data_IF_909566026299
#
_entry.id   IF_909566026299
#
_cell.length_a   1.000
_cell.length_b   1.000
_cell.length_c   1.000
_cell.angle_alpha   90.00
_cell.angle_beta   90.00
_cell.angle_gamma   90.00
#
_symmetry.space_group_name_H-M   'P 1'
#
loop_
_entity.id
_entity.type
_entity.pdbx_description
1 polymer ?
#
# COMPACT_ATOMS: atom_id res chain seq x y z
N UNK A 1 23.51 -30.82 -28.34
CA UNK A 1 22.75 -29.97 -27.23
C UNK A 1 22.68 -29.78 -26.01
N UNK A 2 23.69 -29.31 -24.86
CA UNK A 2 24.08 -29.83 -24.07
C UNK A 2 22.80 -28.29 -23.35
N UNK A 3 21.70 -28.59 -22.69
CA UNK A 3 20.78 -27.72 -22.36
C UNK A 3 21.61 -27.35 -20.76
N UNK A 4 21.85 -25.82 -21.29
CA UNK A 4 22.82 -25.27 -19.76
C UNK A 4 21.60 -25.21 -18.78
N UNK A 5 21.98 -25.96 -17.69
CA UNK A 5 20.68 -25.80 -16.28
C UNK A 5 20.34 -24.55 -16.40
N UNK A 6 19.72 -24.23 -15.91
CA UNK A 6 18.95 -22.71 -15.21
C UNK A 6 19.53 -22.78 -13.97
N UNK A 7 20.53 -21.66 -13.66
CA UNK A 7 20.79 -21.63 -12.05
C UNK A 7 19.86 -21.92 -11.21
N UNK A 8 19.36 -22.53 -9.89
CA UNK A 8 18.79 -22.37 -8.73
C UNK A 8 18.08 -20.86 -8.98
N UNK A 9 16.86 -20.76 -8.88
CA UNK A 9 16.38 -19.53 -8.43
C UNK A 9 15.90 -19.32 -7.09
N UNK A 10 17.00 -18.42 -6.76
CA UNK A 10 17.45 -17.33 -5.72
C UNK A 10 15.91 -17.36 -4.61
N UNK A 11 15.94 -17.94 -3.61
CA UNK A 11 14.60 -17.31 -3.06
C UNK A 11 14.66 -15.49 -3.00
N UNK A 12 13.05 -15.07 -3.25
CA UNK A 12 13.63 -13.56 -2.78
C UNK A 12 12.98 -13.63 -1.70
N UNK A 13 13.79 -12.71 -0.75
CA UNK A 13 13.89 -11.96 0.50
C UNK A 13 12.45 -11.05 0.39
N UNK A 14 11.68 -11.41 1.67
CA UNK A 14 10.82 -9.70 1.74
C UNK A 14 11.25 -8.98 2.07
N UNK A 15 10.63 -7.71 1.89
CA UNK A 15 11.17 -6.48 2.29
C UNK A 15 10.53 -6.05 3.84
N UNK A 16 11.95 -6.00 4.85
CA UNK A 16 11.76 -5.27 6.14
C UNK A 16 10.53 -4.79 6.19
N UNK A 17 9.98 -4.62 6.93
CA UNK A 17 9.10 -3.37 7.67
C UNK A 17 9.38 -1.82 7.31
N UNK A 18 10.84 -1.78 8.25
CA UNK A 18 11.42 -0.99 8.21
C UNK A 18 12.01 -0.03 6.85
N UNK A 19 12.04 -0.91 6.12
CA UNK A 19 12.89 -0.15 4.85
C UNK A 19 11.29 -0.10 3.81
N UNK A 20 9.79 -0.54 4.14
CA UNK A 20 9.04 -0.19 3.34
C UNK A 20 8.66 1.28 3.99
N UNK A 21 8.78 0.88 5.29
CA UNK A 21 8.50 2.53 6.14
C UNK A 21 9.45 3.88 5.32
N UNK A 22 11.05 2.97 4.93
CA UNK A 22 11.72 4.49 4.90
C UNK A 22 11.90 4.53 3.17
N UNK A 23 11.52 3.42 2.14
CA UNK A 23 10.04 4.18 0.91
C UNK A 23 9.69 4.88 1.31
N UNK A 24 8.70 4.70 2.35
CA UNK A 24 7.30 5.43 1.83
C UNK A 24 7.84 7.02 2.44
N UNK A 25 8.84 7.14 3.80
CA UNK A 25 8.73 8.32 3.90
C UNK A 25 9.83 9.07 2.85
N UNK A 26 10.16 8.79 2.37
CA UNK A 26 11.29 9.05 0.92
C UNK A 26 10.19 9.75 -0.59
N UNK A 27 9.27 8.95 -0.93
CA UNK A 27 8.15 8.91 -1.96
C UNK A 27 8.14 10.78 -1.79
N UNK A 28 7.46 10.92 -2.87
CA UNK A 28 6.36 11.86 -2.90
C UNK A 28 5.01 11.44 -2.99
N UNK A 29 3.98 12.51 -2.49
CA UNK A 29 2.76 12.05 -1.89
C UNK A 29 2.02 11.34 -2.65
N UNK A 30 2.05 11.27 -4.02
CA UNK A 30 1.44 10.69 -5.69
C UNK A 30 2.25 9.08 -4.99
N UNK A 31 3.13 8.80 -4.83
CA UNK A 31 3.95 7.35 -5.12
C UNK A 31 3.84 6.95 -3.51
N UNK A 32 3.61 7.94 -2.14
CA UNK A 32 3.08 7.34 -1.10
C UNK A 32 1.81 6.72 -1.24
N UNK A 33 1.01 7.34 -1.73
CA UNK A 33 -0.53 7.16 -2.04
C UNK A 33 -0.54 5.30 -3.03
N UNK A 34 0.44 5.69 -3.88
CA UNK A 34 0.23 4.18 -4.64
C UNK A 34 0.86 2.59 -4.14
N UNK A 35 2.08 3.21 -3.19
CA UNK A 35 2.96 2.64 -2.24
C UNK A 35 1.27 1.58 -1.03
N UNK A 36 1.12 2.78 -0.05
CA UNK A 36 -0.19 1.97 0.21
C UNK A 36 -1.03 1.27 -0.32
N UNK A 37 -0.97 1.61 -1.59
CA UNK A 37 -2.67 0.62 -1.95
C UNK A 37 -1.95 -0.67 -2.76
N UNK A 38 -1.00 -0.56 -3.18
CA UNK A 38 0.45 -1.54 -3.63
C UNK A 38 0.20 -2.75 -2.41
N UNK A 39 0.82 -2.16 -0.90
CA UNK A 39 0.98 -2.97 0.00
C UNK A 39 -0.21 -3.08 0.90
N UNK A 40 -1.30 -3.04 0.37
CA UNK A 40 -2.53 -3.19 1.14
C UNK A 40 -3.53 -3.78 0.07
N UNK A 41 -3.08 -4.20 -0.93
CA UNK A 41 -4.13 -4.89 -1.97
C UNK A 41 -3.39 -6.03 -2.74
N UNK A 42 -1.84 -5.92 -2.26
CA UNK A 42 -1.04 -6.90 -3.50
C UNK A 42 -1.26 -7.00 -4.84
N UNK A 43 -1.73 -5.62 -5.28
CA UNK A 43 -2.19 -5.52 -6.96
C UNK A 43 -0.50 -5.34 -7.67
N UNK A 44 -0.66 -6.15 -8.24
CA UNK A 44 0.60 -5.30 -9.51
C UNK A 44 0.56 -3.82 -9.93
N UNK A 45 1.67 -3.34 -9.86
CA UNK A 45 1.90 -1.83 -10.52
C UNK A 45 1.02 -1.66 -11.77
N UNK A 46 0.93 -2.27 -12.32
CA UNK A 46 0.18 -2.20 -13.69
C UNK A 46 -1.10 -2.17 -13.72
N UNK A 47 -1.75 -2.98 -12.85
CA UNK A 47 -3.35 -2.82 -12.37
C UNK A 47 -3.35 -2.16 -11.93
N UNK A 48 -2.24 -1.31 -10.54
CA UNK A 48 -2.76 -0.20 -9.99
C UNK A 48 -2.80 0.99 -11.12
N UNK A 49 -1.64 1.41 -11.89
CA UNK A 49 -1.99 2.43 -12.92
C UNK A 49 -2.93 1.95 -13.93
N UNK A 50 -4.13 1.17 -13.97
CA UNK A 50 -5.22 0.87 -14.97
C UNK A 50 -6.60 1.49 -13.75
N UNK A 51 -5.97 1.26 -12.72
CA UNK A 51 -7.02 1.97 -11.91
C UNK A 51 -8.15 3.10 -12.19
N UNK A 52 -9.22 3.07 -12.20
CA UNK A 52 -10.54 4.08 -12.42
C UNK A 52 -11.08 4.20 -11.05
N UNK A 53 -11.98 5.45 -10.58
CA UNK A 53 -12.91 5.63 -9.79
C UNK A 53 -13.92 4.40 -9.69
N UNK A 54 -14.49 3.92 -10.90
CA UNK A 54 -15.35 2.73 -11.66
C UNK A 54 -14.85 1.42 -10.81
N UNK A 55 -13.18 1.27 -10.54
CA UNK A 55 -13.56 -0.10 -10.51
C UNK A 55 -13.70 -0.28 -8.10
N UNK A 56 -14.00 1.21 -7.79
CA UNK A 56 -14.06 0.95 -6.38
C UNK A 56 -15.74 0.35 -5.81
N UNK A 57 -15.88 -0.06 -4.71
CA UNK A 57 -16.82 -0.22 -4.34
C UNK A 57 -16.98 0.25 -2.90
N UNK A 58 -17.29 1.76 -2.58
CA UNK A 58 -16.62 2.83 -1.68
C UNK A 58 -17.44 2.37 -0.22
N UNK A 59 -19.17 1.98 -0.77
CA UNK A 59 -20.30 1.46 0.11
C UNK A 59 -19.57 0.36 1.15
N UNK A 60 -18.59 -0.60 1.01
CA UNK A 60 -18.18 -1.83 1.55
C UNK A 60 -17.00 -1.46 2.68
N UNK A 61 -17.31 -2.00 3.37
CA UNK A 61 -16.27 -2.05 4.69
C UNK A 61 -15.58 -3.61 5.05
N UNK A 62 -14.47 -3.29 4.47
CA UNK A 62 -13.41 -2.90 3.73
C UNK A 62 -13.44 -2.35 2.11
N UNK A 63 -13.11 -1.56 1.76
CA UNK A 63 -13.36 -0.56 0.30
C UNK A 63 -12.60 -2.08 -0.47
N UNK A 64 -13.88 -2.94 -1.59
CA UNK A 64 -13.65 -3.67 -2.23
C UNK A 64 -13.05 -2.80 -3.68
N UNK A 65 -11.91 -3.36 -4.47
CA UNK A 65 -11.54 -3.23 -5.96
C UNK A 65 -12.00 -3.94 -6.73
N UNK A 66 -12.59 -3.92 -7.49
CA UNK A 66 -12.61 -5.05 -8.76
C UNK A 66 -11.65 -4.71 -9.89
N UNK A 67 -11.09 -5.73 -10.17
CA UNK A 67 -9.88 -5.96 -11.24
C UNK A 67 -10.45 -6.21 -12.31
N UNK A 68 -10.92 -6.16 -13.50
CA UNK A 68 -11.48 -6.47 -14.49
C UNK A 68 -10.47 -7.44 -15.19
N UNK A 69 -10.58 -8.41 -16.02
CA UNK A 69 -9.81 -9.38 -16.70
C UNK A 69 -8.44 -8.59 -17.93
N UNK A 70 -9.37 -7.80 -18.56
CA UNK A 70 -8.74 -6.93 -19.56
C UNK A 70 -7.25 -6.49 -19.25
N UNK A 71 -7.05 -5.46 -17.80
CA UNK A 71 -6.54 -5.21 -16.90
C UNK A 71 -5.36 -5.88 -15.86
N UNK A 72 -5.76 -7.29 -15.88
CA UNK A 72 -4.67 -8.61 -14.93
C UNK A 72 -3.58 -9.24 -16.39
N UNK A 73 -2.66 -9.61 -15.52
CA UNK A 73 -2.13 -10.51 -16.42
C UNK A 73 -2.15 -11.43 -17.07
N UNK A 74 -3.06 -12.32 -15.98
CA UNK A 74 -3.47 -13.72 -16.38
C UNK A 74 -4.88 -13.72 -17.30
N UNK A 75 -5.54 -12.29 -17.47
CA UNK A 75 -7.36 -12.05 -17.84
C UNK A 75 -8.00 -12.82 -17.11
N UNK A 76 -8.23 -12.67 -15.96
CA UNK A 76 -8.68 -13.28 -15.12
C UNK A 76 -9.16 -11.73 -14.19
N UNK A 77 -10.73 -11.45 -14.13
CA UNK A 77 -11.30 -10.81 -13.52
C UNK A 77 -11.26 -11.12 -11.60
N UNK A 78 -10.86 -10.29 -10.82
CA UNK A 78 -10.12 -10.66 -9.50
C UNK A 78 -11.10 -9.58 -8.36
N UNK A 79 -11.18 -9.82 -7.28
CA UNK A 79 -11.28 -8.74 -6.31
C UNK A 79 -10.44 -8.60 -5.18
N UNK A 80 -9.94 -7.32 -4.92
CA UNK A 80 -8.98 -7.42 -3.64
C UNK A 80 -9.71 -5.62 -2.74
N UNK A 81 -8.99 -5.38 -1.99
CA UNK A 81 -9.54 -4.73 -0.73
C UNK A 81 -8.42 -3.79 -0.76
N UNK A 82 -8.51 -2.39 -0.04
CA UNK A 82 -7.69 -1.54 0.81
C UNK A 82 -7.59 -1.33 1.59
N UNK A 83 -6.75 -1.26 2.37
CA UNK A 83 -6.77 -0.33 3.66
C UNK A 83 -7.53 0.68 4.21
N UNK A 84 -8.17 1.26 5.11
CA UNK A 84 -8.33 2.56 5.48
C UNK A 84 -7.10 3.26 5.42
N UNK A 85 -5.85 2.97 6.04
CA UNK A 85 -4.81 3.78 5.88
C UNK A 85 -4.77 4.24 4.23
N UNK A 86 -4.82 3.62 3.38
CA UNK A 86 -4.61 3.98 1.83
C UNK A 86 -5.82 4.25 1.60
N UNK A 87 -6.97 4.15 1.50
CA UNK A 87 -8.21 4.49 0.97
C UNK A 87 -7.89 6.33 1.60
N UNK A 88 -7.87 6.98 2.80
CA UNK A 88 -7.72 8.37 3.56
C UNK A 88 -6.87 9.01 2.49
N UNK A 89 -6.03 8.01 2.36
CA UNK A 89 -4.77 9.24 1.42
C UNK A 89 -5.40 8.70 0.00
N UNK A 90 -6.06 8.16 -0.71
CA UNK A 90 -6.52 8.01 -1.95
C UNK A 90 -7.65 8.74 -2.22
N UNK A 91 -8.68 9.05 -1.44
CA UNK A 91 -9.64 10.55 -1.20
C UNK A 91 -9.28 11.54 -1.78
N UNK A 92 -8.53 12.31 -1.71
CA UNK A 92 -8.41 13.51 -2.48
C UNK A 92 -7.98 13.35 -4.06
N UNK A 93 -7.60 12.22 -4.25
CA UNK A 93 -7.50 11.81 -6.10
C UNK A 93 -8.44 11.36 -6.60
N UNK A 94 -9.26 10.75 -5.59
CA UNK A 94 -10.74 10.47 -6.04
C UNK A 94 -11.89 11.02 -6.12
N UNK A 95 -11.48 12.79 -5.59
CA UNK A 95 -12.32 13.16 -5.49
C UNK A 95 -12.13 14.54 -6.72
N UNK A 96 -11.29 14.43 -7.14
CA UNK A 96 -10.21 15.55 -8.30
C UNK A 96 -10.47 14.58 -9.79
N UNK A 97 -11.25 13.12 -9.55
CA UNK A 97 -10.75 12.23 -10.60
C UNK A 97 -12.30 12.16 -11.35
N UNK A 98 -13.23 12.17 -12.19
CA UNK A 98 -14.11 11.62 -13.00
C UNK A 98 -13.90 10.06 -12.90
N UNK A 99 -15.57 9.70 -12.96
CA UNK A 99 -15.73 8.27 -12.94
C UNK A 99 -14.89 7.35 -13.73
N UNK A 100 -14.52 7.71 -15.09
CA UNK A 100 -13.39 6.65 -16.09
C UNK A 100 -12.38 6.83 -16.15
N UNK A 101 -11.36 7.88 -15.25
CA UNK A 101 -10.76 8.80 -15.17
C UNK A 101 -9.39 8.09 -14.84
N UNK A 102 -8.37 7.64 -15.11
CA UNK A 102 -7.28 6.73 -14.56
C UNK A 102 -6.81 7.06 -13.54
N UNK A 103 -6.73 6.89 -11.67
CA UNK A 103 -5.94 7.45 -10.94
C UNK A 103 -5.28 7.96 -10.46
N UNK A 104 -3.96 7.29 -11.36
CA UNK A 104 -2.74 7.19 -11.30
C UNK A 104 -1.91 7.08 -12.40
N UNK A 105 -2.47 7.07 -13.92
CA UNK A 105 -1.68 6.84 -15.09
C UNK A 105 -1.67 8.16 -15.69
N UNK A 106 0.00 8.58 -15.53
CA UNK A 106 0.14 10.23 -16.04
C UNK A 106 0.93 9.61 -17.31
N UNK A 107 0.98 8.87 -18.09
CA UNK A 107 1.82 8.39 -19.50
C UNK A 107 0.55 8.07 -20.00
N UNK A 108 1.16 7.79 -21.80
CA UNK A 108 0.39 7.60 -22.33
C UNK A 108 0.09 6.25 -22.26
N UNK A 109 0.36 5.20 -22.23
CA UNK A 109 -0.26 3.71 -21.59
C UNK A 109 0.23 2.82 -20.50
N UNK A 110 -0.05 2.01 -19.88
CA UNK A 110 0.38 1.62 -18.51
C UNK A 110 2.10 0.76 -19.04
N UNK A 111 1.63 0.40 -19.60
CA UNK A 111 3.39 -0.39 -20.01
C UNK A 111 4.52 1.21 -19.77
N UNK A 112 4.29 1.82 -20.52
CA UNK A 112 5.28 3.29 -20.12
C UNK A 112 5.13 3.44 -18.53
N UNK A 113 3.74 3.64 -18.15
CA UNK A 113 3.93 3.87 -16.63
C UNK A 113 4.49 3.11 -15.60
N UNK A 114 4.12 1.94 -15.89
CA UNK A 114 5.00 0.64 -15.59
C UNK A 114 6.61 0.77 -15.76
N UNK A 115 7.27 1.14 -16.46
CA UNK A 115 8.76 1.37 -16.63
C UNK A 115 9.29 2.39 -16.11
N UNK A 116 8.28 3.33 -15.78
CA UNK A 116 8.75 4.67 -15.21
C UNK A 116 8.32 4.61 -13.55
N UNK A 117 7.27 4.11 -13.41
CA UNK A 117 7.51 4.07 -11.97
C UNK A 117 8.54 2.72 -11.22
N UNK A 118 8.69 1.99 -11.68
CA UNK A 118 9.83 1.02 -11.72
C UNK A 118 11.30 1.26 -11.67
N UNK A 119 11.69 2.48 -12.50
CA UNK A 119 13.05 3.44 -12.62
C UNK A 119 12.77 4.26 -11.30
N UNK A 120 11.67 4.92 -10.89
CA UNK A 120 11.68 6.08 -10.14
C UNK A 120 11.95 5.37 -8.78
N UNK A 121 11.28 4.10 -8.81
CA UNK A 121 11.60 3.30 -7.26
C UNK A 121 13.08 2.78 -7.08
N UNK A 122 13.78 2.31 -8.38
CA UNK A 122 15.24 1.80 -8.63
C UNK A 122 16.47 3.50 -8.08
N UNK A 123 15.00 4.42 -8.48
CA UNK A 123 16.26 5.98 -8.48
C UNK A 123 15.95 6.28 -6.66
N UNK A 124 14.89 5.96 -5.82
CA UNK A 124 14.60 5.87 -4.71
C UNK A 124 15.60 5.23 -4.36
N UNK A 125 15.54 3.85 -4.27
CA UNK A 125 16.38 2.93 -3.72
C UNK A 125 17.75 3.61 -3.88
N UNK A 126 18.38 4.00 -4.80
CA UNK A 126 19.67 4.53 -5.21
C UNK A 126 20.29 5.42 -4.14
N UNK A 127 18.98 6.52 -4.10
CA UNK A 127 19.27 7.48 -3.64
C UNK A 127 19.24 7.33 -1.60
N UNK A 128 18.56 6.15 -1.16
CA UNK A 128 18.59 5.74 0.09
C UNK A 128 19.58 5.04 -0.28
N UNK A 129 20.94 4.39 -0.49
CA UNK A 129 21.89 3.57 -0.47
C UNK A 129 21.07 1.95 -0.39
N UNK A 130 20.40 1.84 -0.85
CA UNK A 130 19.75 0.29 -0.08
C UNK A 130 19.65 0.04 -2.18
N UNK A 131 20.45 0.15 -3.12
CA UNK A 131 20.67 -0.17 -3.84
C UNK A 131 21.56 -2.19 -4.27
N UNK A 132 21.19 -2.56 -3.32
CA UNK A 132 21.60 -3.81 -2.91
C UNK A 132 21.27 -5.04 -4.18
N UNK A 133 22.25 -5.70 -4.93
CA UNK A 133 21.94 -6.37 -6.03
C UNK A 133 21.83 -7.82 -4.88
N UNK A 134 21.24 -9.12 -5.83
CA UNK A 134 20.92 -10.47 -5.25
C UNK A 134 22.46 -11.33 -5.80
N UNK A 135 22.87 -12.28 -4.86
CA UNK A 135 23.63 -12.75 -5.08
C UNK A 135 24.03 -13.45 -6.74
N UNK A 136 24.70 -13.34 -7.56
CA UNK A 136 24.92 -13.84 -8.66
C UNK A 136 23.63 -12.93 -9.99
N UNK A 137 23.15 -12.45 -9.58
CA UNK A 137 21.93 -11.58 -10.38
C UNK A 137 22.09 -10.16 -10.66
N UNK A 138 21.80 -9.72 -11.58
CA UNK A 138 21.45 -8.21 -11.76
C UNK A 138 20.41 -7.86 -11.26
N UNK A 139 19.40 -7.98 -10.79
CA UNK A 139 18.27 -7.60 -10.11
C UNK A 139 18.33 -7.14 -8.86
N UNK A 140 17.99 -6.26 -8.46
CA UNK A 140 18.61 -6.01 -6.99
C UNK A 140 17.06 -5.92 -6.38
N UNK A 141 17.85 -6.63 -4.60
CA UNK A 141 17.18 -7.31 -4.20
C UNK A 141 15.62 -6.37 -3.50
N UNK A 142 15.41 -5.09 -3.61
CA UNK A 142 14.12 -4.20 -3.26
C UNK A 142 13.42 -4.31 -4.63
N UNK A 143 12.18 -3.98 -4.53
CA UNK A 143 11.61 -4.01 -6.04
C UNK A 143 10.26 -3.33 -5.56
N UNK A 144 9.73 -2.42 -6.70
CA UNK A 144 7.96 -2.29 -5.93
C UNK A 144 7.23 -3.47 -6.12
N UNK A 145 8.01 -4.81 -6.97
CA UNK A 145 6.97 -6.22 -6.87
C UNK A 145 7.26 -6.99 -5.24
N UNK A 146 8.05 -6.18 -4.51
CA UNK A 146 8.17 -6.84 -3.36
C UNK A 146 7.11 -6.09 -1.77
N UNK A 147 6.49 -5.37 -2.58
CA UNK A 147 5.87 -5.02 -1.85
C UNK A 147 4.45 -5.41 -2.17
N UNK A 148 4.49 -6.07 -3.39
CA UNK A 148 3.24 -7.48 -3.04
C UNK A 148 3.67 -8.58 -2.67
N UNK A 149 4.82 -8.70 -2.36
CA UNK A 149 5.28 -10.07 -1.84
C UNK A 149 5.44 -9.97 -0.03
N UNK A 150 5.44 -8.54 0.14
CA UNK A 150 5.11 -8.28 1.93
C UNK A 150 3.66 -8.52 1.94
N UNK A 151 2.36 -7.88 1.14
CA UNK A 151 1.15 -8.11 1.68
C UNK A 151 0.70 -9.43 1.54
N UNK A 152 1.50 -10.53 0.01
CA UNK A 152 1.39 -11.81 0.25
C UNK A 152 1.77 -12.94 1.83
N UNK A 153 3.00 -12.26 2.15
CA UNK A 153 3.49 -12.97 3.32
C UNK A 153 2.82 -12.64 4.33
N UNK A 154 2.32 -11.14 4.45
CA UNK A 154 1.41 -11.32 5.27
C UNK A 154 -0.17 -11.54 5.31
N UNK A 155 -0.71 -11.92 4.61
CA UNK A 155 -1.78 -12.33 4.32
C UNK A 155 -1.67 -13.92 4.71
N UNK A 156 -0.78 -14.41 4.17
CA UNK A 156 -0.55 -15.96 4.01
C UNK A 156 -0.20 -16.31 5.88
N UNK A 157 0.45 -15.30 6.66
CA UNK A 157 1.09 -15.19 8.12
C UNK A 157 -0.70 -15.36 8.58
N UNK A 158 -1.52 -14.37 8.72
CA UNK A 158 -3.06 -14.44 9.05
C UNK A 158 -3.99 -15.41 8.85
N UNK A 159 -4.11 -15.82 6.95
CA UNK A 159 -5.03 -16.53 6.92
C UNK A 159 -4.69 -18.00 6.21
N UNK A 160 -3.39 -18.05 6.14
CA UNK A 160 -3.03 -19.02 5.06
C UNK A 160 -2.78 -18.54 3.57
N UNK A 161 -1.84 -19.85 2.64
CA UNK A 161 -2.06 -19.63 1.51
C UNK A 161 -2.77 -19.18 0.72
N UNK A 162 -4.42 -19.81 0.64
CA UNK A 162 -5.51 -19.38 -0.06
C UNK A 162 -5.83 -18.89 -0.13
N UNK A 163 -6.24 -17.92 0.66
CA UNK A 163 -6.81 -16.39 0.83
C UNK A 163 -5.97 -15.63 0.43
N UNK A 164 -4.46 -15.82 0.68
CA UNK A 164 -3.66 -14.49 -0.30
C UNK A 164 -3.43 -14.63 -1.54
N UNK A 165 -3.76 -16.27 -2.24
CA UNK A 165 -3.52 -16.50 -3.37
C UNK A 165 -4.87 -15.78 -4.26
N UNK A 166 -5.66 -16.02 -3.37
CA UNK A 166 -7.16 -15.33 -3.87
C UNK A 166 -6.83 -14.21 -4.30
N UNK A 167 -6.63 -13.25 -3.59
CA UNK A 167 -6.41 -11.81 -3.33
C UNK A 167 -5.62 -11.12 -4.20
N UNK A 168 -4.37 -12.29 -4.28
CA UNK A 168 -3.78 -11.44 -5.40
C UNK A 168 -3.34 -12.21 -6.68
N UNK A 169 -4.76 -12.95 -7.34
CA UNK A 169 -4.77 -13.56 -8.19
C UNK A 169 -3.74 -14.57 -9.09
N UNK A 170 -3.34 -15.67 -7.86
CA UNK A 170 -2.76 -16.74 -8.41
C UNK A 170 -3.95 -17.98 -8.39
N UNK A 171 -3.55 -18.75 -9.00
CA UNK A 171 -4.25 -20.04 -9.38
C UNK A 171 -3.47 -20.62 -8.60
N UNK A 172 -4.16 -20.95 -7.17
CA UNK A 172 -4.01 -22.55 -6.70
C UNK A 172 -4.41 -23.43 -6.75
N UNK A 173 -3.24 -24.20 -6.02
CA UNK A 173 -3.59 -26.33 -6.61
C UNK A 173 -4.82 -26.49 -6.49
N UNK A 174 -6.15 -25.59 -5.66
CA UNK A 174 -7.11 -26.23 -5.99
C UNK A 174 -8.35 -25.45 -5.80
N UNK A 175 -8.59 -24.21 -6.49
CA UNK A 175 -9.52 -22.87 -6.62
C UNK A 175 -10.62 -23.06 -6.31
N UNK A 176 -11.34 -23.91 -6.94
CA UNK A 176 -12.80 -24.90 -6.93
C UNK A 176 -13.08 -25.20 -5.59
N UNK A 177 -12.42 -25.37 -4.53
CA UNK A 177 -12.79 -25.84 -3.06
C UNK A 177 -12.20 -24.73 -2.21
N UNK A 178 -12.18 -23.53 -2.19
CA UNK A 178 -11.77 -22.71 -1.52
C UNK A 178 -12.52 -21.43 -1.72
N UNK A 179 -14.35 -21.47 -1.63
CA UNK A 179 -15.19 -21.09 -2.11
C UNK A 179 -15.79 -20.26 -0.72
N UNK A 180 -15.20 -18.99 -0.58
CA UNK A 180 -15.71 -17.75 0.63
C UNK A 180 -16.92 -16.55 -0.50
N UNK A 181 -17.98 -16.52 0.60
CA UNK A 181 -18.75 -15.63 0.07
C UNK A 181 -18.21 -14.13 0.23
N UNK A 182 -18.61 -13.03 -0.63
CA UNK A 182 -17.86 -11.88 -0.22
C UNK A 182 -17.21 -11.38 0.87
N UNK A 183 -18.76 -11.48 1.74
CA UNK A 183 -18.79 -11.08 3.15
C UNK A 183 -17.68 -11.40 4.22
N UNK A 184 -17.31 -12.67 3.79
CA UNK A 184 -16.91 -13.49 4.37
C UNK A 184 -15.15 -13.34 3.86
N UNK A 185 -14.33 -13.03 2.70
CA UNK A 185 -14.00 -12.46 2.21
C UNK A 185 -13.29 -11.03 2.66
N UNK A 186 -14.13 -9.80 2.88
CA UNK A 186 -14.29 -9.00 3.41
C UNK A 186 -13.66 -9.04 4.88
N UNK A 187 -14.58 -9.56 5.97
CA UNK A 187 -14.75 -9.45 7.23
C UNK A 187 -13.16 -10.70 7.70
N UNK A 188 -12.47 -11.35 6.74
CA UNK A 188 -11.07 -12.24 7.00
C UNK A 188 -10.37 -10.88 6.28
N UNK A 189 -10.44 -9.67 5.80
CA UNK A 189 -9.28 -8.41 5.46
C UNK A 189 -9.43 -8.04 6.12
N UNK A 190 -10.34 -7.93 6.83
CA UNK A 190 -10.44 -6.43 7.97
C UNK A 190 -9.63 -6.87 9.44
N UNK A 191 -9.20 -8.59 9.44
CA UNK A 191 -8.06 -9.43 10.59
C UNK A 191 -7.02 -9.16 10.06
N UNK A 192 -6.75 -9.22 8.16
CA UNK A 192 -5.56 -8.70 8.15
C UNK A 192 -4.93 -6.94 7.95
N UNK A 193 -5.88 -6.68 7.73
CA UNK A 193 -5.53 -4.68 7.54
C UNK A 193 -4.78 -4.45 8.64
N UNK A 194 -4.68 -4.70 9.49
CA UNK A 194 -3.72 -3.99 11.10
C UNK A 194 -2.70 -4.49 10.52
N UNK A 195 -2.05 -5.47 9.83
CA UNK A 195 -0.51 -6.06 9.50
C UNK A 195 -0.18 -5.50 8.08
N UNK A 196 -1.18 -4.63 7.81
CA UNK A 196 -0.78 -4.04 6.51
C UNK A 196 -0.38 -2.43 6.44
N UNK A 197 -0.53 -1.89 7.69
CA UNK A 197 -0.67 -0.02 8.33
C UNK A 197 1.04 0.12 7.83
N UNK A 198 1.54 0.98 7.41
CA UNK A 198 3.03 1.52 7.14
C UNK A 198 3.03 2.84 8.20
N UNK A 199 2.07 3.88 8.11
CA UNK A 199 2.12 4.55 9.05
C UNK A 199 1.53 3.96 10.52
N UNK A 200 2.01 4.49 11.99
CA UNK A 200 1.98 3.88 13.07
C UNK A 200 0.04 4.07 13.15
N UNK A 201 -0.94 3.60 13.39
CA UNK A 201 -2.20 3.09 13.62
C UNK A 201 -1.80 4.52 14.72
N UNK A 202 -2.55 5.78 14.73
CA UNK A 202 -3.10 6.19 16.33
C UNK A 202 -4.20 5.22 17.05
N UNK A 203 -3.29 4.46 18.19
CA UNK A 203 -3.84 4.13 19.03
C UNK A 203 -5.30 5.20 19.51
N UNK A 204 -6.28 4.68 19.86
CA UNK A 204 -6.99 5.49 20.84
C UNK A 204 -5.90 6.33 22.17
N UNK A 205 -5.08 5.48 22.41
CA UNK A 205 -3.98 5.99 23.54
C UNK A 205 -3.16 7.11 22.69
N UNK A 206 -2.58 6.95 21.25
CA UNK A 206 -2.58 8.39 20.38
C UNK A 206 -3.25 9.52 20.15
N UNK A 207 -4.73 9.32 20.31
CA UNK A 207 -5.82 10.19 19.96
C UNK A 207 -5.80 11.21 21.13
N UNK A 208 -5.79 10.08 22.54
CA UNK A 208 -6.07 10.40 24.14
C UNK A 208 -4.85 11.89 24.36
N UNK A 209 -3.93 11.87 23.91
CA UNK A 209 -2.67 12.05 23.78
C UNK A 209 -2.41 13.06 23.01
N UNK A 210 -3.12 13.23 21.33
CA UNK A 210 -3.17 14.60 20.85
C UNK A 210 -4.17 15.49 21.42
N UNK A 211 -5.12 14.75 22.37
CA UNK A 211 -6.61 15.94 22.93
C UNK A 211 -6.10 16.51 24.06
N UNK A 212 -4.92 16.04 24.53
CA UNK A 212 -4.30 16.08 25.80
C UNK A 212 -3.05 17.32 25.23
N UNK A 213 -2.42 17.50 24.50
CA UNK A 213 -1.33 17.99 23.95
C UNK A 213 -2.22 19.32 23.39
N UNK A 214 -3.34 19.30 22.42
CA UNK A 214 -4.06 20.28 22.31
C UNK A 214 -4.74 21.10 23.70
N UNK A 215 -4.92 20.55 24.45
CA UNK A 215 -5.80 20.91 25.58
C UNK A 215 -4.58 22.14 26.77
N UNK A 216 -3.02 20.97 26.64
CA UNK A 216 -2.10 21.64 27.26
C UNK A 216 -2.38 22.90 26.74
N UNK A 217 -1.23 22.92 25.26
CA UNK A 217 -1.28 24.18 24.35
C UNK A 217 -2.56 25.27 24.67
N UNK A 218 -4.16 24.89 24.80
CA UNK A 218 -5.02 26.07 24.77
C UNK A 218 -4.38 26.35 26.26
N UNK A 219 -4.38 25.84 27.46
CA UNK A 219 -3.96 26.41 28.46
C UNK A 219 -2.66 26.99 29.14
N UNK A 220 -1.68 26.79 28.14
CA UNK A 220 -0.18 27.85 27.87
C UNK A 220 -0.91 29.08 27.49
N UNK A 221 -1.46 29.06 26.28
CA UNK A 221 -2.29 30.28 25.65
C UNK A 221 -2.49 30.86 26.66
N UNK A 222 -3.47 30.55 27.60
CA UNK A 222 -4.42 31.18 28.63
C UNK A 222 -3.12 31.71 29.53
N UNK A 223 -2.43 31.35 29.86
CA UNK A 223 -1.55 31.70 31.08
C UNK A 223 -0.51 32.49 30.50
N UNK A 224 0.11 32.67 29.31
CA UNK A 224 1.03 33.48 28.50
C UNK A 224 0.10 34.66 28.53
N UNK A 225 -1.48 35.04 28.24
CA UNK A 225 -2.12 36.03 28.17
C UNK A 225 -2.39 36.69 29.79
N UNK A 226 -3.07 36.22 30.63
CA UNK A 226 -2.53 36.20 32.17
C UNK A 226 -1.47 36.71 32.40
N UNK A 227 -0.78 36.63 32.53
CA UNK A 227 0.66 36.89 32.74
C UNK A 227 1.60 38.51 31.61
N UNK A 228 0.90 38.21 30.44
CA UNK A 228 0.99 39.27 29.52
C UNK A 228 0.56 40.58 29.92
N UNK A 229 -1.10 40.36 30.55
CA UNK A 229 -2.27 41.30 31.51
C UNK A 229 -1.19 41.66 33.06
N UNK A 230 -0.97 40.85 33.24
CA UNK A 230 -0.07 41.21 35.02
C UNK A 230 1.00 41.74 34.74
N UNK A 231 2.08 41.80 33.74
CA UNK A 231 2.95 42.67 32.73
C UNK A 231 2.70 44.24 33.16
N UNK A 232 1.56 44.44 32.08
CA UNK A 232 1.31 45.78 31.55
C UNK A 232 0.26 46.40 32.99
N UNK A 233 -0.04 45.66 34.14
CA UNK A 233 -0.49 46.51 35.34
C UNK A 233 0.33 46.90 36.27
N UNK A 234 1.75 46.42 35.72
CA UNK A 234 2.81 45.91 36.93
C UNK A 234 3.94 47.43 36.69
N UNK A 235 3.74 48.12 35.53
CA UNK A 235 4.00 49.31 34.58
C UNK A 235 2.97 50.53 34.81
#
# INVERSE_FOLDING_TARGET
FRMLEKPPKEARQPIPFDLIKKFFDNADCRRRCMYLCLISSGMRIGELLSLKKSNFHFEENPVRITLHAKDTKTQQSRETYISSEAFDRLKPILDEKGHDEYLFLNYPTVYSGVKNEVKAFANLRKRLGLDVKADNSIRAVYSLHGLRGYFFTKATQVHGEQYANRLIGHDGYLPNYYQLTEKQRGDMYLQLEPHLFVQSIKTESDKTKDELIETLNSKLSEVDDKLRRFELLAQ
#
